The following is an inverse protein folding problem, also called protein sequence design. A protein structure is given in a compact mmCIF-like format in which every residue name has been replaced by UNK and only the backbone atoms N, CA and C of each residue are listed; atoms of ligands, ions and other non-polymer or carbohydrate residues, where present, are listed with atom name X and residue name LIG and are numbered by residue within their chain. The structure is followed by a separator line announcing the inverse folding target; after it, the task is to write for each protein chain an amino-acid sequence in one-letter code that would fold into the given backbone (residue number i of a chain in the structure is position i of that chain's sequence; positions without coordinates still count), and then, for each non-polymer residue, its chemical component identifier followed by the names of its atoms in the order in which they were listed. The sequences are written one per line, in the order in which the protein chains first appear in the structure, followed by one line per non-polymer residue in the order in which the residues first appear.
data_IF_652587821994
#
_entry.id   IF_652587821994
#
_cell.length_a   1.000
_cell.length_b   1.000
_cell.length_c   1.000
_cell.angle_alpha   90.00
_cell.angle_beta   90.00
_cell.angle_gamma   90.00
#
_symmetry.space_group_name_H-M   'P 1'
#
loop_
_entity.id
_entity.type
_entity.pdbx_description
1 polymer ?
#
# COMPACT_ATOMS: atom_id res chain seq x y z
N UNK A 1 12.84 34.31 3.60
CA UNK A 1 12.44 34.08 3.78
C UNK A 1 12.43 33.70 3.92
N UNK A 2 11.91 33.00 3.17
CA UNK A 2 11.60 32.21 3.16
C UNK A 2 11.19 32.03 2.71
N UNK A 3 11.12 31.72 2.52
CA UNK A 3 10.67 30.77 2.77
C UNK A 3 10.42 30.36 2.51
N UNK A 4 10.02 30.16 2.38
CA UNK A 4 9.31 29.46 2.05
C UNK A 4 8.91 28.87 1.91
N UNK A 5 8.84 28.17 1.54
CA UNK A 5 8.60 28.07 0.73
C UNK A 5 8.01 27.40 1.23
N UNK A 6 7.20 26.63 0.28
CA UNK A 6 6.33 26.22 1.03
C UNK A 6 5.84 24.76 0.11
N UNK A 7 6.04 24.41 0.24
CA UNK A 7 5.77 23.09 -0.57
C UNK A 7 4.76 22.72 0.27
N UNK A 8 3.97 22.78 -0.05
CA UNK A 8 2.88 21.47 0.66
C UNK A 8 3.64 20.55 1.27
N UNK A 9 3.65 21.41 1.99
CA UNK A 9 3.90 20.46 2.99
C UNK A 9 3.73 19.53 3.08
N UNK A 10 4.28 18.49 3.04
CA UNK A 10 4.18 17.66 3.57
C UNK A 10 4.84 17.87 4.78
N UNK A 11 3.62 17.90 5.65
CA UNK A 11 4.06 18.42 6.86
C UNK A 11 4.08 17.02 7.46
N UNK A 12 4.25 17.45 9.14
CA UNK A 12 4.12 16.36 9.79
C UNK A 12 2.88 15.25 9.64
N UNK A 13 1.52 15.50 8.92
CA UNK A 13 0.70 14.98 8.48
C UNK A 13 0.50 14.29 7.84
N UNK A 14 1.63 14.15 7.28
CA UNK A 14 1.80 13.31 5.70
C UNK A 14 1.98 12.02 6.06
N UNK A 15 1.75 11.10 5.37
CA UNK A 15 1.81 9.76 5.36
C UNK A 15 2.28 9.29 4.00
N UNK A 16 2.67 8.12 3.82
CA UNK A 16 2.88 7.32 2.35
C UNK A 16 1.94 6.23 2.49
N UNK A 17 0.91 6.08 1.64
CA UNK A 17 0.10 4.45 1.76
C UNK A 17 1.01 3.44 0.60
N UNK A 18 1.03 2.59 1.28
CA UNK A 18 0.72 1.29 -0.05
C UNK A 18 -0.06 0.98 -0.15
N UNK A 19 -1.35 1.46 -1.27
CA UNK A 19 -2.37 0.48 -1.68
C UNK A 19 -2.69 -0.84 -2.59
N UNK A 20 -3.25 -1.57 -1.93
CA UNK A 20 -3.81 -2.75 -2.62
C UNK A 20 -4.46 -2.43 -3.36
N UNK A 21 -5.12 -2.90 -4.73
CA UNK A 21 -5.68 -3.00 -5.24
C UNK A 21 -6.24 -4.16 -5.86
N UNK A 22 -7.47 -5.03 -5.72
CA UNK A 22 -8.09 -6.41 -6.46
C UNK A 22 -9.00 -5.96 -6.73
N UNK A 23 -9.21 -5.89 -8.47
CA UNK A 23 -10.46 -5.40 -9.12
C UNK A 23 -10.79 -4.25 -8.62
N UNK A 24 -12.06 -4.18 -8.10
CA UNK A 24 -12.70 -2.97 -7.38
C UNK A 24 -12.41 -2.68 -6.33
N UNK A 25 -11.57 -3.39 -5.62
CA UNK A 25 -11.39 -2.87 -4.26
C UNK A 25 -9.84 -2.56 -4.23
N UNK A 26 -10.07 -1.22 -3.05
CA UNK A 26 -8.79 -0.61 -2.98
C UNK A 26 -9.01 -0.36 -1.39
N UNK A 27 -7.52 -1.04 -0.34
CA UNK A 27 -7.33 -1.31 0.63
C UNK A 27 -6.00 -0.77 1.15
N UNK A 28 -5.60 0.18 2.27
CA UNK A 28 -4.51 0.30 2.42
C UNK A 28 -3.68 -0.35 2.79
N UNK A 29 -2.82 -0.75 2.49
CA UNK A 29 -2.03 -2.20 2.85
C UNK A 29 -0.95 -1.42 4.01
N UNK A 30 -0.53 -0.79 3.66
CA UNK A 30 0.70 -0.47 5.08
C UNK A 30 0.96 1.08 4.82
N UNK A 31 1.35 1.84 6.16
CA UNK A 31 1.72 3.23 6.03
C UNK A 31 2.93 3.37 6.78
N UNK A 32 3.67 4.37 6.08
CA UNK A 32 4.88 4.67 5.88
C UNK A 32 5.01 6.08 6.59
N UNK A 33 6.48 6.55 7.10
CA UNK A 33 6.47 8.08 7.47
C UNK A 33 6.80 8.33 6.19
N UNK A 34 7.86 8.18 5.57
CA UNK A 34 8.31 8.64 4.12
C UNK A 34 8.15 7.66 3.32
N UNK A 35 7.98 8.53 1.84
CA UNK A 35 8.35 7.59 0.39
C UNK A 35 8.74 6.43 0.19
N UNK A 36 10.14 6.43 0.59
CA UNK A 36 11.25 5.61 0.14
C UNK A 36 10.96 3.98 1.01
N UNK A 37 10.34 4.24 2.28
CA UNK A 37 9.36 3.52 3.07
C UNK A 37 8.82 2.63 2.25
N UNK A 38 7.95 3.43 1.64
CA UNK A 38 6.46 2.77 1.45
C UNK A 38 7.15 2.18 -0.14
N UNK A 39 7.92 2.33 -0.90
CA UNK A 39 8.20 2.23 -2.06
C UNK A 39 8.89 0.27 -1.95
N UNK A 40 9.92 0.39 -0.84
CA UNK A 40 10.36 -0.66 -0.36
C UNK A 40 9.36 -1.84 0.11
N UNK A 41 8.26 -1.09 0.82
CA UNK A 41 7.30 -2.75 1.14
C UNK A 41 6.90 -2.89 -0.43
N UNK A 42 6.07 -1.68 -1.08
CA UNK A 42 5.86 -2.22 -2.57
C UNK A 42 6.41 -3.26 -3.18
N UNK A 43 7.54 -2.71 -3.42
CA UNK A 43 8.71 -3.95 -3.77
C UNK A 43 8.39 -5.09 -3.19
N UNK A 44 8.33 -5.56 -1.90
CA UNK A 44 8.36 -6.95 -1.64
C UNK A 44 7.10 -7.37 -2.03
N UNK A 45 6.53 -6.59 -1.49
CA UNK A 45 4.69 -7.09 -1.98
C UNK A 45 5.08 -7.66 -2.97
N UNK A 46 5.30 -7.08 -4.35
CA UNK A 46 5.32 -7.50 -5.27
C UNK A 46 6.00 -8.80 -5.74
N UNK A 47 7.01 -9.10 -5.06
CA UNK A 47 7.84 -9.95 -5.42
C UNK A 47 7.22 -11.45 -4.52
N UNK A 48 6.43 -11.05 -3.13
CA UNK A 48 5.48 -12.18 -2.81
C UNK A 48 4.24 -12.39 -4.45
N UNK A 49 3.84 -11.39 -4.38
CA UNK A 49 2.85 -12.05 -5.78
C UNK A 49 3.21 -12.88 -6.87
N UNK A 50 4.91 -12.25 -7.19
CA UNK A 50 5.53 -12.79 -8.51
C UNK A 50 5.72 -14.31 -8.07
N UNK A 51 5.92 -14.26 -6.57
CA UNK A 51 6.64 -15.64 -5.96
C UNK A 51 5.62 -16.59 -6.22
N UNK A 52 4.27 -16.33 -6.14
CA UNK A 52 2.86 -17.41 -6.55
C UNK A 52 2.46 -17.02 -7.65
N UNK A 53 2.87 -16.15 -8.35
CA UNK A 53 2.31 -16.33 -9.50
C UNK A 53 1.46 -17.46 -10.46
N UNK A 54 2.77 -18.70 -10.46
CA UNK A 54 2.02 -19.74 -11.10
C UNK A 54 0.70 -20.44 -10.32
N UNK A 55 1.06 -20.31 -9.03
CA UNK A 55 -0.02 -20.91 -8.16
C UNK A 55 -1.76 -20.39 -8.01
N UNK A 56 -1.46 -18.64 -8.54
CA UNK A 56 -2.44 -17.90 -8.70
C UNK A 56 -3.33 -18.29 -10.12
N UNK A 57 -2.62 -18.38 -11.05
CA UNK A 57 -2.68 -18.72 -12.23
C UNK A 57 -3.57 -19.99 -12.82
N UNK A 58 -3.01 -20.98 -11.94
CA UNK A 58 -3.47 -22.38 -12.02
C UNK A 58 -4.68 -22.65 -10.84
N UNK A 59 -4.49 -21.48 -9.94
CA UNK A 59 -5.89 -21.46 -9.54
C UNK A 59 -7.09 -20.97 -9.54
N UNK A 60 -7.09 -19.72 -10.70
CA UNK A 60 -7.40 -18.66 -11.51
C UNK A 60 -7.63 -17.38 -10.61
N UNK A 61 -7.28 -17.94 -9.50
CA UNK A 61 -6.66 -16.38 -8.60
C UNK A 61 -6.45 -15.19 -8.79
N UNK A 62 -7.39 -13.96 -8.48
CA UNK A 62 -6.75 -12.54 -8.87
C UNK A 62 -5.51 -12.60 -7.92
N UNK A 63 -4.47 -11.05 -8.61
CA UNK A 63 -3.44 -11.00 -7.93
C UNK A 63 -3.29 -9.52 -7.90
N UNK A 64 -3.25 -8.76 -6.40
CA UNK A 64 -3.76 -7.50 -6.17
C UNK A 64 -2.32 -6.88 -6.72
N UNK A 65 -2.68 -5.51 -7.21
CA UNK A 65 -1.56 -4.39 -7.78
C UNK A 65 -1.54 -3.66 -6.45
N UNK A 66 0.04 -2.92 -6.53
CA UNK A 66 -0.09 -1.99 -5.36
C UNK A 66 0.89 -0.91 -5.75
N UNK A 67 -0.04 0.38 -5.63
CA UNK A 67 0.93 1.22 -5.58
C UNK A 67 1.43 2.09 -4.21
N UNK A 68 1.99 3.15 -4.53
CA UNK A 68 2.25 4.18 -3.00
C UNK A 68 1.35 5.65 -3.30
N UNK A 69 0.85 6.27 -2.46
CA UNK A 69 0.61 7.82 -2.39
C UNK A 69 0.32 7.87 -1.31
N UNK A 70 0.57 9.63 -0.96
CA UNK A 70 1.22 10.47 0.54
C UNK A 70 -1.00 10.01 0.80
N UNK A 71 -1.24 10.16 2.23
CA UNK A 71 -2.11 10.07 2.68
C UNK A 71 -1.99 10.98 4.14
N UNK A 72 -2.52 11.69 4.58
CA UNK A 72 -2.90 12.08 5.44
C UNK A 72 -3.55 11.86 6.86
N UNK A 73 -2.59 11.91 7.74
CA UNK A 73 -2.86 11.16 9.04
C UNK A 73 -4.74 11.27 9.74
N UNK A 74 -4.97 12.16 9.58
CA UNK A 74 -6.35 12.77 9.39
C UNK A 74 -7.62 11.83 9.03
N UNK A 75 -7.13 11.23 7.40
CA UNK A 75 -7.71 10.86 6.59
C UNK A 75 -7.69 9.27 6.57
N UNK A 76 -7.18 8.30 7.71
CA UNK A 76 -7.07 7.12 8.12
C UNK A 76 -8.30 6.93 8.37
N UNK A 77 -8.90 5.92 7.54
CA UNK A 77 -9.88 4.76 8.49
C UNK A 77 -9.72 4.84 10.01
N UNK A 78 -10.53 4.59 10.82
CA UNK A 78 -10.68 4.24 12.20
C UNK A 78 -10.20 2.54 12.22
N UNK A 79 -9.94 2.38 12.98
CA UNK A 79 -9.29 0.90 13.00
C UNK A 79 -8.46 0.12 12.22
N UNK A 80 -8.19 0.99 11.58
CA UNK A 80 -7.79 0.51 10.17
C UNK A 80 -6.10 -0.60 10.71
N UNK A 81 -6.01 -1.73 10.08
CA UNK A 81 -5.10 -2.56 9.98
C UNK A 81 -4.31 -3.20 9.06
N UNK A 82 -2.81 -2.97 9.33
CA UNK A 82 -2.16 -3.68 8.29
C UNK A 82 -2.38 -5.11 7.20
N UNK A 83 -2.55 -4.79 5.89
CA UNK A 83 -2.82 -6.25 5.32
C UNK A 83 -1.55 -6.86 5.38
N UNK A 84 -1.70 -8.02 5.78
CA UNK A 84 -0.33 -9.10 5.56
C UNK A 84 0.03 -9.44 4.17
N UNK A 85 1.11 -9.36 3.53
CA UNK A 85 1.89 -9.76 2.36
C UNK A 85 1.28 -10.87 1.69
N UNK A 86 1.09 -11.81 2.10
CA UNK A 86 0.62 -13.01 1.48
C UNK A 86 -0.65 -13.29 2.36
N UNK A 87 -1.65 -12.16 2.48
CA UNK A 87 -3.37 -12.39 2.59
C UNK A 87 -4.14 -12.49 1.44
N UNK A 88 -3.41 -12.31 0.21
CA UNK A 88 -4.36 -12.67 -1.24
C UNK A 88 -4.12 -14.22 -1.21
N UNK A 89 -3.35 -15.41 -0.56
CA UNK A 89 -3.32 -16.50 -1.16
C UNK A 89 -4.41 -17.12 -0.18
N UNK A 90 -4.87 -16.88 1.15
CA UNK A 90 -6.38 -17.20 1.48
C UNK A 90 -7.54 -16.17 1.54
N UNK A 91 -7.45 -15.06 0.76
CA UNK A 91 -8.73 -14.71 0.30
C UNK A 91 -8.99 -13.51 1.50
N UNK A 92 -7.55 -12.83 2.09
CA UNK A 92 -8.02 -12.15 3.23
C UNK A 92 -7.82 -10.51 2.50
N UNK A 93 -8.05 -10.20 0.88
CA UNK A 93 -7.34 -8.72 0.96
C UNK A 93 -8.62 -8.13 1.31
N UNK A 94 -9.98 -8.35 1.77
CA UNK A 94 -10.90 -7.45 1.96
C UNK A 94 -10.74 -7.20 3.77
#
# INVERSE_FOLDING_TARGET
MGQTVSFPRITDDTMWAVMATLGRINRIANIYPNRQAALADRAWREQQVQAYAALLRSTRAPAPHYSVAPVRRADLPRGWKPLPALGFLRGQFI
#
